data_IF_028359742625
#
_entry.id   IF_028359742625
#
_cell.length_a   1.000
_cell.length_b   1.000
_cell.length_c   1.000
_cell.angle_alpha   90.00
_cell.angle_beta   90.00
_cell.angle_gamma   90.00
#
_symmetry.space_group_name_H-M   'P 1'
#
loop_
_entity.id
_entity.type
_entity.pdbx_description
1 polymer ?
#
# COMPACT_ATOMS: atom_id res chain seq x y z
N UNK A 1 14.65 12.58 -13.06
CA UNK A 1 14.54 12.48 -12.01
C UNK A 1 13.21 12.18 -11.81
N UNK A 2 11.83 12.30 -12.07
CA UNK A 2 10.38 12.07 -11.85
C UNK A 2 10.15 10.63 -12.69
N UNK A 3 10.85 10.16 -13.74
CA UNK A 3 10.68 9.00 -14.00
C UNK A 3 10.87 8.08 -13.00
N UNK A 4 12.18 7.63 -12.00
CA UNK A 4 12.47 6.85 -11.12
C UNK A 4 11.53 6.77 -10.11
N UNK A 5 11.04 7.91 -9.62
CA UNK A 5 9.92 8.02 -8.29
C UNK A 5 8.55 7.59 -8.37
N UNK A 6 8.04 7.90 -10.34
CA UNK A 6 7.17 6.85 -10.38
C UNK A 6 7.27 5.63 -10.13
N UNK A 7 8.00 4.89 -10.72
CA UNK A 7 8.84 3.75 -10.76
C UNK A 7 8.47 3.03 -9.45
N UNK A 8 9.45 3.74 -8.82
CA UNK A 8 9.46 3.07 -7.49
C UNK A 8 8.59 2.94 -6.30
N UNK A 9 7.55 4.12 -6.89
CA UNK A 9 5.82 4.15 -6.27
C UNK A 9 5.30 3.23 -6.66
N UNK A 10 5.11 2.57 -7.90
CA UNK A 10 4.30 1.86 -8.30
C UNK A 10 5.13 0.17 -8.35
N UNK A 11 6.33 0.30 -8.10
CA UNK A 11 7.14 -1.15 -7.37
C UNK A 11 6.49 -1.32 -6.41
N UNK A 12 6.49 -0.24 -5.33
CA UNK A 12 6.21 -0.77 -4.05
C UNK A 12 4.56 -0.60 -3.38
N UNK A 13 3.68 -0.51 -4.42
CA UNK A 13 2.11 -0.39 -4.61
C UNK A 13 2.05 -1.77 -4.72
N UNK A 14 2.72 -2.58 -6.07
CA UNK A 14 2.46 -3.74 -6.17
C UNK A 14 2.81 -5.01 -4.96
N UNK A 15 4.37 -4.43 -4.69
CA UNK A 15 4.70 -5.26 -3.01
C UNK A 15 3.47 -5.35 -2.34
N UNK A 16 3.34 -3.94 -2.20
CA UNK A 16 2.44 -3.77 -0.31
C UNK A 16 1.14 -4.51 -0.94
N UNK A 17 0.32 -4.88 -2.30
CA UNK A 17 -0.61 -5.82 -2.93
C UNK A 17 -0.30 -7.32 -2.99
N UNK A 18 0.77 -7.74 -2.34
CA UNK A 18 1.20 -9.16 -2.87
C UNK A 18 1.05 -9.51 -4.62
N UNK A 19 1.53 -8.70 -5.55
CA UNK A 19 0.94 -8.75 -7.08
C UNK A 19 2.71 -9.05 -7.35
N UNK A 20 4.12 -8.81 -6.59
CA UNK A 20 5.16 -9.48 -6.84
C UNK A 20 5.07 -10.63 -7.24
N UNK A 21 4.50 -11.96 -6.71
CA UNK A 21 4.27 -12.77 -6.97
C UNK A 21 4.86 -13.15 -8.02
N UNK A 22 5.87 -14.34 -8.03
CA UNK A 22 6.61 -14.95 -8.81
C UNK A 22 7.80 -13.96 -9.96
N UNK A 23 8.27 -12.96 -9.02
CA UNK A 23 9.29 -12.17 -9.39
C UNK A 23 10.42 -11.70 -7.98
N UNK A 24 10.86 -13.04 -7.30
CA UNK A 24 10.98 -12.89 -5.89
C UNK A 24 12.08 -11.94 -5.70
N UNK A 25 13.28 -11.56 -7.22
CA UNK A 25 14.06 -10.58 -7.09
C UNK A 25 13.78 -9.36 -6.76
N UNK A 26 12.82 -8.97 -7.35
CA UNK A 26 12.19 -7.58 -6.92
C UNK A 26 11.49 -7.34 -6.14
N UNK A 27 10.78 -8.62 -5.70
CA UNK A 27 9.92 -8.69 -3.72
C UNK A 27 10.99 -8.32 -2.61
N UNK A 28 12.29 -9.27 -2.73
CA UNK A 28 13.02 -8.71 -1.92
C UNK A 28 14.29 -7.77 -1.95
N UNK A 29 13.95 -7.12 -3.59
CA UNK A 29 15.34 -5.80 -3.45
C UNK A 29 13.88 -5.27 -2.74
N UNK A 30 12.81 -5.02 -3.29
CA UNK A 30 11.40 -3.57 -2.49
C UNK A 30 11.83 -4.26 -0.95
N UNK A 31 11.80 -5.02 -0.27
CA UNK A 31 11.90 -5.20 0.91
C UNK A 31 13.28 -4.94 1.78
N UNK A 32 14.28 -4.93 1.24
CA UNK A 32 15.34 -4.53 1.55
C UNK A 32 15.45 -3.06 1.83
N UNK A 33 14.89 -2.56 0.49
CA UNK A 33 15.14 -1.43 0.10
C UNK A 33 14.06 -0.26 1.73
N UNK A 34 12.64 -1.17 2.14
CA UNK A 34 11.83 -0.44 2.86
C UNK A 34 12.38 -1.18 4.44
N UNK A 35 13.57 -2.26 4.48
CA UNK A 35 14.77 -2.13 6.00
C UNK A 35 15.55 -1.46 6.45
N UNK A 36 16.09 -1.14 5.02
CA UNK A 36 17.55 -0.02 5.01
C UNK A 36 17.22 1.41 4.72
N UNK A 37 16.12 1.90 4.38
CA UNK A 37 16.19 3.34 4.05
C UNK A 37 14.65 3.95 4.92
N UNK A 38 14.84 4.73 5.46
CA UNK A 38 13.88 5.60 5.98
C UNK A 38 13.01 6.32 4.87
N UNK A 39 13.46 6.94 3.91
CA UNK A 39 12.87 7.39 2.64
C UNK A 39 11.84 6.55 1.95
N UNK A 40 12.16 5.43 1.81
CA UNK A 40 10.90 4.13 1.50
C UNK A 40 10.39 4.06 2.43
N UNK A 41 10.61 3.76 3.88
CA UNK A 41 9.19 4.04 4.92
C UNK A 41 8.10 5.21 4.60
N UNK A 42 8.62 6.39 4.45
CA UNK A 42 7.72 7.34 4.05
C UNK A 42 7.20 7.20 2.90
N UNK A 43 7.70 6.80 1.85
CA UNK A 43 7.08 6.46 0.72
C UNK A 43 5.75 4.92 1.03
N UNK A 44 6.15 4.00 2.18
CA UNK A 44 5.20 2.87 2.01
C UNK A 44 4.10 3.86 2.41
N UNK A 45 4.48 4.29 3.76
CA UNK A 45 3.13 4.98 4.38
C UNK A 45 2.20 5.91 3.66
N UNK A 46 2.43 6.64 2.90
CA UNK A 46 1.97 7.22 1.72
C UNK A 46 1.25 6.31 0.76
N UNK A 47 1.84 5.37 0.32
CA UNK A 47 1.17 4.17 -0.51
C UNK A 47 -0.36 3.37 0.34
N UNK A 48 0.26 3.30 1.39
CA UNK A 48 -0.64 2.80 2.11
C UNK A 48 -1.98 3.72 2.57
N UNK A 49 -1.31 4.58 2.85
CA UNK A 49 -2.74 5.74 3.42
C UNK A 49 -3.63 5.75 1.72
N UNK A 50 -2.88 6.06 0.41
CA UNK A 50 -3.99 5.73 -1.00
C UNK A 50 -4.94 4.75 -1.34
N UNK A 51 -3.88 3.27 -0.92
CA UNK A 51 -4.47 2.26 -0.88
C UNK A 51 -5.56 1.91 0.15
N UNK A 52 -5.57 2.55 1.09
CA UNK A 52 -6.72 2.45 2.30
C UNK A 52 -8.24 3.46 1.80
N UNK A 53 -7.63 4.77 1.14
CA UNK A 53 -8.52 5.71 0.50
C UNK A 53 -9.24 5.55 -0.66
N UNK A 54 -8.73 4.75 -1.29
CA UNK A 54 -8.97 4.27 -2.66
C UNK A 54 -10.15 2.77 -2.29
N UNK A 55 -9.68 2.19 -1.21
CA UNK A 55 -10.24 1.20 -0.84
C UNK A 55 -11.85 1.55 0.04
N UNK A 56 -11.39 2.50 0.82
CA UNK A 56 -12.67 3.30 1.35
C UNK A 56 -13.81 4.22 0.40
N UNK A 57 -13.43 4.50 -0.67
CA UNK A 57 -13.96 4.82 -1.84
C UNK A 57 -14.52 4.45 -2.57
N UNK A 58 -14.35 2.98 -3.07
CA UNK A 58 -14.61 1.91 -4.15
C UNK A 58 -13.79 2.29 -5.26
N UNK A 59 -12.74 3.12 -5.31
CA UNK A 59 -12.56 3.37 -6.81
C UNK A 59 -11.07 2.54 -7.12
N UNK A 60 -10.66 1.45 -6.21
CA UNK A 60 -10.20 0.09 -6.56
C UNK A 60 -10.41 -0.33 -8.05
N UNK A 61 -9.48 -1.22 -8.57
CA UNK A 61 -10.24 -2.08 -9.68
C UNK A 61 -10.43 -3.04 -9.03
N UNK A 62 -11.59 -4.44 -9.72
CA UNK A 62 -11.15 -5.70 -9.01
C UNK A 62 -10.19 -6.24 -8.69
N UNK A 63 -9.38 -6.11 -9.19
CA UNK A 63 -7.93 -7.01 -8.91
C UNK A 63 -7.30 -6.85 -7.85
N UNK A 64 -7.33 -5.53 -7.11
CA UNK A 64 -6.38 -4.67 -6.67
C UNK A 64 -7.70 -4.72 -4.93
N UNK A 65 -8.35 -4.38 -5.28
CA UNK A 65 -10.02 -4.84 -4.20
C UNK A 65 -9.48 -6.39 -3.42
N UNK A 66 -9.42 -7.24 -4.42
CA UNK A 66 -9.28 -8.65 -3.79
C UNK A 66 -7.88 -8.62 -3.26
N UNK A 67 -6.77 -7.83 -3.65
CA UNK A 67 -5.28 -8.12 -3.03
C UNK A 67 -5.44 -7.10 -1.75
N UNK A 68 -6.26 -6.25 -1.71
CA UNK A 68 -6.70 -5.70 -0.42
C UNK A 68 -6.94 -6.39 0.85
N UNK A 69 -8.07 -7.34 0.54
CA UNK A 69 -8.74 -8.09 1.13
C UNK A 69 -8.01 -9.57 1.72
N UNK A 70 -6.98 -10.22 0.88
CA UNK A 70 -6.45 -11.29 0.80
C UNK A 70 -5.30 -10.99 1.57
N UNK A 71 -4.66 -9.80 0.73
CA UNK A 71 -3.17 -9.62 1.30
C UNK A 71 -2.31 -8.21 1.94
N UNK A 72 -2.94 -7.18 1.66
CA UNK A 72 -2.47 -6.09 1.98
C UNK A 72 -2.80 -5.92 3.72
N UNK A 73 -4.37 -6.44 3.68
CA UNK A 73 -4.50 -6.31 5.46
C UNK A 73 -4.75 -7.29 6.22
N UNK A 74 -3.35 -8.28 5.76
CA UNK A 74 -2.66 -9.37 6.57
C UNK A 74 -2.28 -8.89 7.90
N UNK A 75 -1.29 -7.81 7.73
CA UNK A 75 -0.60 -7.00 9.18
C UNK A 75 -1.66 -6.55 10.01
N UNK A 76 -1.57 -6.41 11.52
CA UNK A 76 -2.25 -5.77 12.38
C UNK A 76 -1.99 -4.26 12.02
N UNK A 77 -1.48 -4.11 11.77
CA UNK A 77 -0.86 -2.48 11.94
C UNK A 77 -1.48 -2.08 10.44
N UNK A 78 -1.95 -2.78 9.57
CA UNK A 78 -2.81 -2.07 8.42
C UNK A 78 -4.14 -2.18 8.62
N UNK A 79 -5.03 -3.27 9.72
CA UNK A 79 -5.94 -3.07 9.45
C UNK A 79 -6.22 -1.90 10.90
N UNK A 80 -5.25 -1.65 11.50
CA UNK A 80 -5.33 -0.58 12.37
C UNK A 80 -5.87 0.74 11.74
N UNK A 81 -4.88 0.70 10.64
CA UNK A 81 -4.65 2.43 9.57
C UNK A 81 -6.14 2.20 8.77
N UNK A 82 -7.00 1.61 8.47
CA UNK A 82 -8.25 1.05 7.60
C UNK A 82 -9.19 1.12 8.61
N UNK A 83 -8.87 0.71 9.59
CA UNK A 83 -9.99 1.17 11.03
C UNK A 83 -9.96 2.79 11.76
N UNK A 84 -9.08 3.10 11.54
CA UNK A 84 -9.21 4.70 12.00
C UNK A 84 -9.87 5.60 10.80
N UNK A 85 -9.09 5.34 9.60
CA UNK A 85 -9.06 5.61 8.77
C UNK A 85 -10.81 5.77 7.98
N UNK A 86 -11.59 4.72 8.82
CA UNK A 86 -12.96 4.74 8.50
C UNK A 86 -14.00 5.30 9.92
N UNK A 87 -13.09 5.06 10.77
CA UNK A 87 -13.44 6.25 11.76
C UNK A 87 -13.98 7.82 11.44
N UNK A 88 -12.51 8.79 11.05
CA UNK A 88 -12.23 9.74 10.63
C UNK A 88 -13.31 10.03 9.60
N UNK A 89 -13.58 9.09 8.47
CA UNK A 89 -14.46 9.51 7.51
C UNK A 89 -15.68 9.99 7.93
N UNK A 90 -16.30 8.88 8.78
CA UNK A 90 -17.46 9.05 9.43
C UNK A 90 -17.66 10.18 10.19
N UNK A 91 -16.83 10.62 11.08
CA UNK A 91 -16.63 11.82 11.76
C UNK A 91 -16.96 12.85 11.16
N UNK A 92 -16.59 13.48 9.63
CA UNK A 92 -16.36 14.52 9.06
C UNK A 92 -17.23 14.34 8.09
N UNK A 93 -18.13 12.93 7.83
CA UNK A 93 -19.10 12.87 7.11
C UNK A 93 -20.49 13.27 7.78
N UNK A 94 -20.33 13.85 9.12
CA UNK A 94 -21.68 14.06 10.38
C UNK A 94 -21.80 15.74 10.16
#
# INVERSE_FOLDING_TARGET
MAMKNITDLNLVRQYLLGRLDEQADLEDNVSDGILFNDEMTDIVDSIEDEIIEEYLEGSLSSVDREAVDKYFLQPPERQEKLRFAKLLKHHFET
#
